data_IF_977870824987
#
_entry.id   IF_977870824987
#
_cell.length_a   1.000
_cell.length_b   1.000
_cell.length_c   1.000
_cell.angle_alpha   90.00
_cell.angle_beta   90.00
_cell.angle_gamma   90.00
#
_symmetry.space_group_name_H-M   'P 1'
#
loop_
_entity.id
_entity.type
_entity.pdbx_description
1 polymer ?
#
# COMPACT_ATOMS: atom_id res chain seq x y z
N UNK A 1 -6.81 -12.92 17.57
CA UNK A 1 -6.90 -11.73 17.53
C UNK A 1 -8.17 -10.85 16.39
N UNK A 2 -8.43 -10.90 15.09
CA UNK A 2 -9.25 -11.21 14.12
C UNK A 2 -10.80 -10.92 15.33
N UNK A 3 -11.21 -12.33 15.82
CA UNK A 3 -12.33 -12.16 16.33
C UNK A 3 -12.42 -11.29 17.65
N UNK A 4 -11.72 -11.03 18.47
CA UNK A 4 -11.30 -9.58 19.82
C UNK A 4 -11.81 -8.92 18.73
N UNK A 5 -11.53 -8.49 17.87
CA UNK A 5 -11.61 -6.90 17.06
C UNK A 5 -12.75 -6.79 17.09
N UNK A 6 -13.19 -8.03 16.11
CA UNK A 6 -14.71 -7.47 15.65
C UNK A 6 -15.73 -7.59 17.17
N UNK A 7 -15.77 -7.76 18.07
CA UNK A 7 -16.06 -8.04 19.14
C UNK A 7 -16.27 -7.07 20.44
N UNK A 8 -14.89 -6.36 19.70
CA UNK A 8 -14.97 -4.53 20.32
C UNK A 8 -15.67 -3.80 20.36
N UNK A 9 -15.85 -2.87 21.40
CA UNK A 9 -17.40 -2.23 21.00
C UNK A 9 -17.01 -0.94 20.22
N UNK A 10 -15.56 -1.15 19.32
CA UNK A 10 -15.04 -0.06 18.33
C UNK A 10 -15.40 -0.15 17.06
N UNK A 11 -16.07 0.25 16.31
CA UNK A 11 -16.58 0.48 14.85
C UNK A 11 -15.62 0.01 13.83
N UNK A 12 -14.69 -1.19 13.94
CA UNK A 12 -13.81 -1.82 13.17
C UNK A 12 -14.13 -2.29 12.18
N UNK A 13 -13.69 -2.28 11.08
CA UNK A 13 -14.37 -3.44 9.56
C UNK A 13 -12.42 -4.16 9.52
N UNK A 14 -12.64 -5.41 9.58
CA UNK A 14 -11.37 -6.37 9.45
C UNK A 14 -11.22 -7.13 8.17
N UNK A 15 -10.71 -6.90 7.68
CA UNK A 15 -10.41 -7.20 6.32
C UNK A 15 -9.52 -8.77 5.96
N UNK A 16 -10.08 -9.91 5.96
CA UNK A 16 -8.97 -10.75 6.28
C UNK A 16 -8.09 -11.14 5.14
N UNK A 17 -7.26 -12.18 5.26
CA UNK A 17 -6.17 -12.96 4.10
C UNK A 17 -7.28 -13.24 3.37
N UNK A 18 -7.78 -13.89 3.55
CA UNK A 18 -9.38 -14.73 2.15
C UNK A 18 -9.99 -13.57 1.37
N UNK A 19 -9.77 -12.31 1.49
CA UNK A 19 -10.72 -11.15 1.31
C UNK A 19 -9.14 -11.20 0.18
N UNK A 20 -8.01 -10.85 0.99
CA UNK A 20 -6.39 -10.04 0.27
C UNK A 20 -6.25 -11.12 -1.00
N UNK A 21 -6.30 -12.53 -0.44
CA UNK A 21 -6.20 -13.32 -1.84
C UNK A 21 -7.22 -13.83 -2.62
N UNK A 22 -6.74 -13.25 -4.12
CA UNK A 22 -7.46 -14.00 -5.37
C UNK A 22 -8.49 -12.85 -6.41
N UNK A 23 -8.56 -11.61 -5.96
CA UNK A 23 -9.79 -10.69 -5.71
C UNK A 23 -9.07 -9.10 -6.34
N UNK A 24 -8.26 -8.77 -5.54
CA UNK A 24 -7.65 -7.65 -5.92
C UNK A 24 -6.01 -7.47 -6.09
N UNK A 25 -5.98 -6.68 -6.69
CA UNK A 25 -4.45 -6.55 -7.32
C UNK A 25 -3.85 -5.30 -7.08
N UNK A 26 -4.80 -4.46 -5.62
CA UNK A 26 -4.32 -3.85 -5.38
C UNK A 26 -5.01 -3.34 -3.89
N UNK A 27 -4.65 -2.80 -2.43
CA UNK A 27 -5.11 -2.17 -1.83
C UNK A 27 -6.73 -1.74 -1.65
N UNK A 28 -6.51 -0.50 -2.95
CA UNK A 28 -6.97 0.44 -3.14
C UNK A 28 -9.08 -0.38 -3.50
N UNK A 29 -8.35 -2.04 -4.09
CA UNK A 29 -9.87 -2.42 -4.59
C UNK A 29 -10.39 -3.19 -3.59
N UNK A 30 -9.95 -3.24 -2.53
CA UNK A 30 -10.26 -4.14 -1.24
C UNK A 30 -10.83 -3.10 -0.61
N UNK A 31 -10.18 -1.89 -0.10
CA UNK A 31 -10.74 -1.07 0.70
C UNK A 31 -12.16 -0.42 0.19
N UNK A 32 -12.29 -0.17 -1.46
CA UNK A 32 -13.31 -0.26 -2.02
C UNK A 32 -14.65 -0.63 -1.38
N UNK A 33 -14.60 -2.32 -1.24
CA UNK A 33 -15.69 -3.33 -1.13
C UNK A 33 -16.01 -3.16 0.62
N UNK A 34 -15.17 -2.09 1.27
CA UNK A 34 -15.45 -1.93 2.90
C UNK A 34 -16.73 -0.60 3.02
N UNK A 35 -17.63 -1.11 3.94
CA UNK A 35 -18.17 0.04 3.88
C UNK A 35 -18.41 1.12 4.78
N UNK A 36 -18.38 2.25 4.29
CA UNK A 36 -18.28 3.25 4.56
C UNK A 36 -16.54 4.07 3.99
N UNK A 37 -15.59 3.03 3.21
CA UNK A 37 -14.93 3.70 2.74
C UNK A 37 -15.22 3.87 1.09
N UNK A 38 -14.84 5.15 0.58
CA UNK A 38 -14.97 5.53 -0.87
C UNK A 38 -13.71 6.08 -1.57
N UNK A 39 -13.32 5.32 -2.60
CA UNK A 39 -12.11 5.47 -3.28
C UNK A 39 -12.39 6.14 -4.56
N UNK A 40 -11.86 7.30 -4.86
CA UNK A 40 -11.84 7.63 -6.20
C UNK A 40 -10.63 7.44 -6.95
N UNK A 41 -10.44 6.86 -8.17
CA UNK A 41 -9.60 6.91 -9.05
C UNK A 41 -9.04 7.73 -9.85
N UNK A 42 -8.60 8.33 -10.90
CA UNK A 42 -8.43 9.08 -11.12
C UNK A 42 -7.87 8.38 -13.18
N UNK A 43 -7.63 6.97 -12.86
CA UNK A 43 -7.14 6.37 -13.93
C UNK A 43 -6.75 5.15 -13.81
N UNK A 44 -5.98 4.19 -14.52
CA UNK A 44 -5.41 3.09 -14.59
C UNK A 44 -4.16 2.75 -13.11
N UNK A 45 -3.31 1.90 -13.28
CA UNK A 45 -2.29 1.40 -12.16
C UNK A 45 -1.51 2.79 -12.64
N UNK A 46 -1.13 3.13 -11.24
CA UNK A 46 -0.44 4.38 -10.50
C UNK A 46 -1.15 5.62 -11.11
N UNK A 47 -2.55 6.15 -11.05
CA UNK A 47 -2.77 7.08 -11.43
C UNK A 47 -3.08 7.35 -9.69
N UNK A 48 -3.42 8.69 -9.59
CA UNK A 48 -3.90 9.45 -7.64
C UNK A 48 -4.82 8.95 -7.46
N UNK A 49 -4.86 8.04 -6.26
CA UNK A 49 -5.98 7.82 -5.99
C UNK A 49 -6.37 8.40 -4.56
N UNK A 50 -7.89 8.83 -4.56
CA UNK A 50 -8.47 9.35 -3.54
C UNK A 50 -8.87 8.71 -2.35
N UNK A 51 -8.45 8.12 -1.23
CA UNK A 51 -9.10 7.66 0.04
C UNK A 51 -10.23 8.54 0.73
N UNK A 52 -11.79 7.99 0.66
CA UNK A 52 -12.46 9.01 1.94
C UNK A 52 -13.21 8.01 2.55
N UNK A 53 -13.24 8.29 4.35
CA UNK A 53 -14.03 7.60 5.26
C UNK A 53 -15.20 8.58 5.81
N UNK A 54 -15.94 7.85 5.37
CA UNK A 54 -17.17 8.50 5.80
C UNK A 54 -17.49 10.30 5.58
N UNK A 55 -16.99 9.74 4.43
CA UNK A 55 -17.03 11.79 3.62
C UNK A 55 -15.35 12.39 4.15
N UNK A 56 -14.84 11.83 5.00
CA UNK A 56 -13.66 12.44 5.56
C UNK A 56 -12.54 12.00 5.06
N UNK A 57 -11.19 12.87 4.27
CA UNK A 57 -10.41 12.68 3.57
C UNK A 57 -8.90 13.54 3.81
N UNK A 58 -8.00 12.84 3.42
CA UNK A 58 -6.18 13.67 3.28
C UNK A 58 -6.24 13.20 5.20
N UNK A 59 -5.56 14.63 5.49
CA UNK A 59 -4.79 14.99 6.67
C UNK A 59 -5.75 14.03 7.87
N UNK A 60 -7.02 14.33 7.97
CA UNK A 60 -8.28 13.86 8.88
C UNK A 60 -8.34 12.34 8.96
N UNK A 61 -7.76 10.95 8.19
CA UNK A 61 -7.63 10.11 8.27
C UNK A 61 -6.06 9.71 8.42
N UNK A 62 -5.87 8.20 9.14
CA UNK A 62 -4.75 8.16 9.47
C UNK A 62 -4.24 6.92 9.14
N UNK A 63 -3.36 6.81 8.54
CA UNK A 63 -3.15 5.64 7.36
C UNK A 63 -1.76 4.96 8.41
N UNK A 64 -1.82 3.76 8.42
CA UNK A 64 -0.51 3.09 9.55
C UNK A 64 -0.13 1.56 9.13
N UNK A 65 0.83 1.20 8.96
CA UNK A 65 1.87 0.22 8.99
C UNK A 65 2.02 -0.97 10.10
N UNK A 66 1.56 -1.67 10.66
CA UNK A 66 2.11 -2.54 11.86
C UNK A 66 1.33 -1.25 12.96
N UNK A 67 0.99 -0.50 13.01
CA UNK A 67 0.30 0.41 13.85
C UNK A 67 1.45 1.68 13.77
N UNK A 68 2.56 1.96 12.92
CA UNK A 68 3.19 2.98 13.17
C UNK A 68 2.91 3.78 11.74
N UNK A 69 2.75 5.08 11.53
CA UNK A 69 2.03 6.08 11.00
C UNK A 69 2.90 6.08 9.71
N UNK A 70 2.13 6.03 8.47
CA UNK A 70 3.18 6.14 7.36
C UNK A 70 3.84 7.24 7.00
N UNK A 71 3.41 8.66 7.41
CA UNK A 71 4.05 9.75 7.45
C UNK A 71 5.90 9.67 7.93
N UNK A 72 5.81 8.98 9.16
CA UNK A 72 7.06 8.57 9.74
C UNK A 72 8.01 7.39 9.28
N UNK A 73 6.87 6.33 8.53
CA UNK A 73 7.92 5.42 7.85
C UNK A 73 8.43 6.12 6.68
N UNK A 74 7.89 6.75 5.29
CA UNK A 74 8.06 7.34 3.91
C UNK A 74 7.50 8.28 3.68
N UNK A 75 7.44 9.59 3.11
CA UNK A 75 6.63 10.73 2.38
C UNK A 75 6.72 10.22 0.94
N UNK A 76 7.47 8.96 0.14
CA UNK A 76 7.43 8.29 -0.88
C UNK A 76 6.18 6.89 -1.23
N UNK A 77 6.06 6.12 0.12
CA UNK A 77 5.22 4.67 -0.16
C UNK A 77 3.87 5.49 0.58
N UNK A 78 3.11 4.92 -0.44
CA UNK A 78 1.42 5.22 -0.30
C UNK A 78 1.38 3.23 0.29
N UNK A 79 -0.02 3.53 0.35
CA UNK A 79 -0.91 2.59 0.95
C UNK A 79 -0.92 1.23 0.00
N UNK A 80 -1.00 1.76 -0.99
CA UNK A 80 -1.57 1.24 -2.01
C UNK A 80 0.08 0.48 -2.84
N UNK A 81 1.27 0.46 -1.98
CA UNK A 81 2.23 0.15 -2.70
C UNK A 81 2.72 -1.07 -2.27
N UNK A 82 2.40 -1.36 -0.68
CA UNK A 82 2.41 -2.61 0.06
C UNK A 82 1.66 -3.59 -0.95
N UNK A 83 2.80 -4.77 -1.48
CA UNK A 83 2.19 -6.21 -2.05
C UNK A 83 1.10 -6.96 -0.83
N UNK A 84 0.17 -6.96 -1.67
CA UNK A 84 -0.97 -7.52 -0.70
C UNK A 84 -0.83 -9.01 -0.50
N UNK A 85 -0.01 -9.55 -0.52
CA UNK A 85 0.48 -10.52 -0.53
C UNK A 85 1.41 -10.68 1.13
N UNK A 86 2.03 -9.21 1.34
CA UNK A 86 2.66 -9.37 2.40
C UNK A 86 1.75 -8.93 3.70
N UNK A 87 0.39 -8.55 2.97
CA UNK A 87 -1.01 -8.30 4.26
C UNK A 87 -1.34 -9.67 5.01
N UNK A 88 -1.26 -9.38 6.01
CA UNK A 88 -2.36 -10.26 7.52
C UNK A 88 -3.42 -9.65 7.05
N UNK A 89 -3.88 -8.64 7.36
CA UNK A 89 -5.19 -8.02 7.71
C UNK A 89 -5.20 -6.53 7.36
N UNK A 90 -6.52 -6.28 7.22
CA UNK A 90 -6.29 -4.66 7.09
C UNK A 90 -7.53 -4.33 8.02
N UNK A 91 -7.63 -3.10 8.83
CA UNK A 91 -8.21 -2.74 9.90
C UNK A 91 -8.55 -1.58 9.50
N UNK A 92 -9.92 -1.08 9.47
CA UNK A 92 -11.09 0.17 9.41
C UNK A 92 -11.27 0.66 10.01
N UNK A 93 -11.03 1.26 10.71
CA UNK A 93 -11.24 2.38 12.13
C UNK A 93 -12.31 3.56 11.70
N UNK A 94 -13.72 3.48 12.30
CA UNK A 94 -14.32 4.19 11.74
C UNK A 94 -15.15 5.39 12.95
N UNK A 95 -14.18 6.83 12.74
CA UNK A 95 -14.21 7.35 14.02
C UNK A 95 -13.56 7.26 15.27
N UNK A 96 -13.71 6.21 16.22
CA UNK A 96 -12.60 6.20 17.10
C UNK A 96 -11.85 5.19 17.11
N UNK A 97 -10.49 5.81 17.01
CA UNK A 97 -9.19 5.61 16.75
C UNK A 97 -8.47 5.52 17.90
N UNK A 98 -8.32 3.85 18.56
CA UNK A 98 -7.27 3.78 19.29
C UNK A 98 -6.55 4.67 19.79
N UNK A 99 -5.80 4.88 20.81
CA UNK A 99 -4.92 6.38 21.42
C UNK A 99 -3.51 5.43 21.00
N UNK A 100 -3.15 4.45 20.78
CA UNK A 100 -2.18 3.45 20.49
C UNK A 100 -1.51 3.84 19.53
N UNK A 101 -2.55 4.56 18.16
CA UNK A 101 -1.77 5.11 17.24
C UNK A 101 -1.30 6.15 17.06
N UNK A 102 -1.53 6.97 17.91
CA UNK A 102 -1.05 8.62 17.92
C UNK A 102 -1.71 9.29 17.18
N UNK A 103 -1.82 10.69 17.36
CA UNK A 103 -2.07 11.64 16.09
C UNK A 103 -3.55 11.72 16.20
N UNK A 104 -4.10 12.79 15.50
CA UNK A 104 -5.07 13.53 15.31
C UNK A 104 -5.72 13.13 13.88
N UNK A 105 -6.04 12.03 14.32
CA UNK A 105 -7.16 10.59 12.88
C UNK A 105 -8.60 10.86 13.33
N UNK A 106 -8.88 11.87 13.09
CA UNK A 106 -10.35 12.95 13.44
C UNK A 106 -11.42 11.77 12.99
N UNK A 107 -11.50 11.29 11.17
CA UNK A 107 -12.19 10.79 10.49
C UNK A 107 -11.97 9.30 10.68
N UNK A 108 -11.09 9.03 11.60
CA UNK A 108 -10.97 7.42 11.51
C UNK A 108 -9.27 6.83 10.93
N UNK A 109 -8.94 5.48 11.24
CA UNK A 109 -7.70 5.45 10.64
C UNK A 109 -7.90 4.05 9.66
N UNK A 110 -6.63 3.93 8.77
CA UNK A 110 -6.70 2.31 7.84
C UNK A 110 -5.14 2.00 8.92
N UNK A 111 -5.21 0.50 9.01
CA UNK A 111 -4.09 0.17 9.44
C UNK A 111 -3.91 -1.23 8.50
N UNK A 112 -2.55 -1.48 8.09
CA UNK A 112 -2.64 -2.27 7.12
C UNK A 112 -1.23 -2.82 8.40
N UNK A 113 -1.39 -4.62 8.65
CA UNK A 113 -1.05 -5.58 9.55
C UNK A 113 0.00 -6.49 8.87
N UNK A 114 0.78 -6.57 8.61
CA UNK A 114 1.91 -7.67 7.95
C UNK A 114 1.83 -8.27 8.55
N UNK A 115 1.82 -9.71 7.68
CA UNK A 115 1.99 -11.15 8.22
C UNK A 115 3.39 -11.62 9.28
N UNK A 116 2.87 -12.27 9.91
CA UNK A 116 3.90 -12.67 11.11
C UNK A 116 4.61 -14.03 10.15
N UNK A 117 5.77 -14.07 9.69
CA UNK A 117 6.35 -14.99 8.76
C UNK A 117 6.68 -16.23 9.77
N UNK A 118 6.68 -17.38 9.14
CA UNK A 118 7.18 -18.55 9.97
C UNK A 118 8.84 -18.55 9.87
N UNK A 119 9.98 -19.38 10.56
CA UNK A 119 11.29 -19.47 10.38
C UNK A 119 11.84 -19.35 9.50
N UNK A 120 11.39 -19.76 8.39
CA UNK A 120 11.90 -19.03 7.12
C UNK A 120 10.39 -19.33 6.10
N UNK A 121 10.39 -18.03 5.22
CA UNK A 121 9.05 -17.58 4.43
C UNK A 121 10.10 -17.06 3.11
N UNK A 122 9.38 -17.75 1.93
CA UNK A 122 9.32 -17.36 0.72
C UNK A 122 8.36 -16.78 -0.16
N UNK A 123 7.85 -15.65 -0.71
CA UNK A 123 6.87 -15.88 -1.63
C UNK A 123 7.54 -15.32 -3.01
N UNK A 124 6.34 -15.60 -4.10
CA UNK A 124 6.77 -14.89 -5.14
C UNK A 124 5.46 -14.82 -6.02
N UNK A 125 5.26 -13.64 -6.87
CA UNK A 125 3.86 -13.59 -6.77
C UNK A 125 4.26 -13.08 -8.67
N UNK A 126 3.49 -13.09 -9.54
CA UNK A 126 3.09 -12.56 -10.39
C UNK A 126 1.73 -12.22 -10.94
N UNK A 127 1.03 -11.36 -11.69
CA UNK A 127 0.15 -10.85 -11.80
C UNK A 127 0.14 -9.93 -12.88
N UNK A 128 -0.76 -10.62 -13.85
CA UNK A 128 -1.61 -9.91 -15.41
C UNK A 128 -2.16 -9.27 -15.30
N UNK A 129 -2.82 -8.06 -15.49
CA UNK A 129 -3.70 -7.58 -15.84
C UNK A 129 -4.55 -6.81 -17.13
N UNK A 130 -5.50 -6.07 -17.24
CA UNK A 130 -5.71 -5.66 -18.36
C UNK A 130 -4.57 -4.70 -18.80
N UNK A 131 -4.92 -4.35 -20.20
CA UNK A 131 -4.20 -2.47 -20.53
C UNK A 131 -2.58 -3.09 -20.44
N UNK A 132 -1.93 -4.27 -20.58
CA UNK A 132 -0.52 -4.87 -20.71
C UNK A 132 0.05 -4.17 -19.02
N UNK A 133 -0.95 -4.68 -18.05
CA UNK A 133 -0.52 -4.50 -16.38
C UNK A 133 0.63 -6.00 -16.24
N UNK A 134 1.44 -5.67 -15.82
CA UNK A 134 2.36 -6.39 -15.04
C UNK A 134 3.01 -6.23 -13.77
N UNK A 135 2.42 -6.98 -12.86
CA UNK A 135 3.17 -7.37 -11.23
C UNK A 135 4.14 -8.28 -11.19
N UNK A 136 5.08 -8.14 -10.41
CA UNK A 136 5.69 -8.87 -10.10
C UNK A 136 6.28 -8.63 -8.31
N UNK A 137 5.99 -9.37 -7.42
CA UNK A 137 6.76 -9.09 -6.12
C UNK A 137 7.49 -10.44 -5.52
N UNK A 138 8.43 -9.92 -4.77
CA UNK A 138 8.96 -11.43 -3.77
C UNK A 138 9.28 -10.96 -2.37
N UNK A 139 9.57 -12.14 -1.70
CA UNK A 139 9.87 -11.72 -0.46
C UNK A 139 10.38 -12.61 -0.11
N UNK A 140 11.27 -12.65 0.98
CA UNK A 140 12.02 -13.65 1.61
C UNK A 140 12.21 -13.15 3.22
N UNK A 141 11.84 -14.13 3.85
CA UNK A 141 12.33 -13.83 5.51
C UNK A 141 12.83 -14.96 6.03
N UNK A 142 13.33 -14.54 7.58
CA UNK A 142 14.13 -15.81 8.30
C UNK A 142 14.30 -15.02 9.89
N UNK A 143 13.72 -15.67 10.13
CA UNK A 143 13.56 -15.69 11.58
C UNK A 143 14.40 -16.52 12.69
N UNK A 144 15.37 -16.48 13.33
CA UNK A 144 16.16 -16.93 14.25
C UNK A 144 15.40 -17.34 15.57
N UNK A 145 14.70 -18.09 15.97
CA UNK A 145 14.21 -18.19 17.27
C UNK A 145 15.11 -18.36 18.59
N UNK A 146 16.50 -18.42 18.27
CA UNK A 146 17.68 -18.65 19.40
C UNK A 146 17.63 -17.48 19.78
N UNK A 147 18.34 -16.74 18.92
CA UNK A 147 18.90 -15.36 18.83
C UNK A 147 17.97 -14.25 19.10
N UNK A 148 16.60 -14.69 18.60
CA UNK A 148 16.00 -13.44 18.30
C UNK A 148 16.30 -12.32 17.06
N UNK A 149 17.12 -12.99 15.97
CA UNK A 149 17.48 -12.45 15.22
C UNK A 149 16.22 -12.81 14.22
N UNK A 150 15.37 -11.47 13.14
CA UNK A 150 14.68 -11.39 12.00
C UNK A 150 15.14 -10.45 11.11
N UNK A 151 15.35 -11.42 9.88
CA UNK A 151 16.02 -10.71 8.81
C UNK A 151 15.08 -10.83 7.28
N UNK A 152 14.68 -9.99 6.47
CA UNK A 152 13.75 -9.89 5.56
C UNK A 152 14.14 -9.24 4.08
N UNK A 153 13.84 -9.58 3.40
CA UNK A 153 14.55 -8.88 1.73
C UNK A 153 13.20 -9.52 1.13
N UNK A 154 12.96 -8.47 0.15
CA UNK A 154 11.89 -8.37 -0.73
C UNK A 154 12.02 -7.19 -1.58
N UNK A 155 11.43 -7.40 -2.82
CA UNK A 155 11.33 -6.55 -4.07
C UNK A 155 9.88 -6.90 -4.75
N UNK A 156 9.52 -5.35 -5.48
CA UNK A 156 8.07 -5.50 -6.44
C UNK A 156 8.73 -4.43 -7.27
N UNK A 157 8.19 -5.37 -8.63
CA UNK A 157 8.17 -4.53 -9.84
C UNK A 157 6.57 -4.54 -10.57
N UNK A 158 5.91 -3.05 -10.80
CA UNK A 158 4.36 -2.85 -11.15
C UNK A 158 4.83 -2.22 -12.69
N UNK A 159 3.99 -2.72 -13.98
CA UNK A 159 4.68 -2.40 -14.56
C UNK A 159 2.93 -2.03 -15.59
N UNK A 160 2.16 -0.54 -16.21
CA UNK A 160 0.77 -0.77 -16.54
C UNK A 160 1.36 0.56 -17.94
N UNK A 161 0.78 -0.33 -18.86
CA UNK A 161 0.54 0.48 -20.41
C UNK A 161 -0.57 1.58 -20.24
N UNK A 162 -1.37 1.38 -19.40
CA UNK A 162 -2.62 1.95 -19.31
C UNK A 162 -3.46 2.45 -20.51
N UNK A 163 -3.11 1.57 -22.04
CA UNK A 163 -3.59 2.40 -23.21
C UNK A 163 -5.04 1.73 -23.85
N UNK A 164 -6.18 1.93 -22.72
CA UNK A 164 -7.28 2.11 -23.08
C UNK A 164 -7.62 3.12 -23.98
N UNK A 165 -8.84 2.06 -23.93
CA UNK A 165 -10.05 3.03 -24.77
C UNK A 165 -11.00 4.02 -24.17
N UNK A 166 -11.17 5.11 -24.60
CA UNK A 166 -12.33 6.38 -23.63
C UNK A 166 -12.88 7.05 -24.95
N UNK A 167 -14.42 7.23 -24.36
CA UNK A 167 -15.17 8.30 -24.94
C UNK A 167 -15.05 9.50 -24.42
N UNK A 168 -15.22 10.47 -25.43
CA UNK A 168 -14.81 11.96 -25.04
C UNK A 168 -15.95 12.56 -25.01
N UNK A 169 -16.69 13.17 -24.25
CA UNK A 169 -17.89 13.93 -24.40
C UNK A 169 -18.00 14.91 -24.97
N UNK A 170 -16.66 15.83 -24.86
CA UNK A 170 -16.31 17.11 -25.73
C UNK A 170 -15.68 16.72 -27.13
N UNK A 171 -15.65 15.15 -27.73
CA UNK A 171 -15.40 15.19 -29.59
C UNK A 171 -16.35 14.49 -29.53
N UNK A 172 -17.55 14.24 -29.37
CA UNK A 172 -18.96 14.04 -30.18
C UNK A 172 -19.34 12.04 -29.26
N UNK A 173 -18.12 12.25 -28.43
CA UNK A 173 -18.50 10.56 -28.09
C UNK A 173 -17.73 9.69 -28.98
N UNK A 174 -16.86 10.14 -29.90
CA UNK A 174 -15.41 9.48 -30.46
C UNK A 174 -14.40 8.97 -29.49
N UNK A 175 -14.23 7.88 -29.63
CA UNK A 175 -13.47 7.00 -29.25
C UNK A 175 -12.09 6.80 -29.33
N UNK A 176 -11.70 7.48 -28.34
CA UNK A 176 -10.02 7.91 -28.60
C UNK A 176 -9.08 6.93 -27.71
N UNK A 177 -7.96 6.12 -28.11
CA UNK A 177 -7.30 5.51 -27.34
C UNK A 177 -6.52 6.44 -26.87
N UNK A 178 -5.90 5.81 -25.32
CA UNK A 178 -5.31 6.79 -24.42
C UNK A 178 -3.79 6.08 -24.39
N UNK A 179 -2.33 7.38 -24.62
CA UNK A 179 -1.09 6.56 -25.13
C UNK A 179 -0.55 6.97 -24.50
N UNK A 180 0.11 8.15 -23.87
CA UNK A 180 0.71 8.60 -23.06
C UNK A 180 0.31 8.64 -21.33
N UNK A 181 0.47 7.30 -20.70
CA UNK A 181 -0.04 7.09 -19.43
C UNK A 181 0.84 5.70 -18.96
N UNK A 182 1.58 5.50 -19.32
CA UNK A 182 2.88 4.41 -19.05
C UNK A 182 3.38 4.64 -17.79
N UNK A 183 3.18 3.65 -16.73
CA UNK A 183 3.11 3.54 -15.37
C UNK A 183 4.77 2.52 -15.16
N UNK A 184 5.21 2.75 -14.45
CA UNK A 184 6.53 1.86 -13.91
C UNK A 184 7.33 2.32 -12.53
N UNK A 185 7.11 1.15 -11.83
CA UNK A 185 7.66 1.16 -10.48
C UNK A 185 8.15 0.31 -9.90
N UNK A 186 9.65 0.57 -9.24
CA UNK A 186 10.38 -0.64 -8.53
C UNK A 186 10.44 -0.48 -7.09
N UNK A 187 10.37 -0.94 -6.08
CA UNK A 187 10.34 -0.75 -4.90
C UNK A 187 11.25 -1.99 -4.07
N UNK A 188 11.87 -1.98 -3.74
CA UNK A 188 13.15 -3.02 -2.65
C UNK A 188 13.20 -2.82 -1.40
N UNK A 189 13.35 -3.57 -0.48
CA UNK A 189 13.53 -2.84 0.88
C UNK A 189 14.49 -4.54 1.60
N UNK A 190 15.05 -3.77 2.31
CA UNK A 190 15.43 -5.19 3.26
C UNK A 190 15.00 -4.75 4.77
N UNK A 191 14.88 -5.46 5.84
CA UNK A 191 14.73 -5.48 7.64
C UNK A 191 15.27 -6.19 8.29
N UNK A 192 15.78 -6.16 9.62
CA UNK A 192 16.57 -6.79 10.39
C UNK A 192 15.70 -6.34 11.89
N UNK A 193 15.24 -6.93 12.28
CA UNK A 193 14.70 -7.12 13.59
C UNK A 193 15.36 -7.89 14.57
N UNK A 194 15.70 -7.20 15.98
CA UNK A 194 15.93 -7.71 17.34
C UNK A 194 15.83 -7.80 18.02
N UNK A 195 14.85 -8.76 19.08
CA UNK A 195 14.09 -8.98 20.06
C UNK A 195 14.88 -9.70 21.33
N UNK A 196 15.52 -10.15 21.31
CA UNK A 196 16.64 -10.76 22.66
C UNK A 196 17.93 -10.55 22.80
N UNK A 197 17.97 -9.24 23.12
CA UNK A 197 19.32 -8.50 24.11
C UNK A 197 19.08 -7.69 24.84
N UNK A 198 19.70 -6.91 24.94
CA UNK A 198 19.39 -6.09 26.30
C UNK A 198 18.59 -4.77 25.94
N UNK A 199 17.49 -5.03 25.15
CA UNK A 199 16.58 -3.80 24.80
C UNK A 199 15.28 -5.10 24.38
N UNK A 200 14.03 -4.90 24.26
CA UNK A 200 12.89 -5.57 23.83
C UNK A 200 13.01 -6.04 22.66
N UNK A 201 12.95 -4.17 21.90
CA UNK A 201 13.20 -4.34 20.44
C UNK A 201 14.07 -3.64 19.78
N UNK A 202 14.78 -4.12 18.46
CA UNK A 202 15.44 -2.88 17.93
C UNK A 202 14.76 -3.46 16.69
N UNK A 203 14.40 -2.25 15.40
CA UNK A 203 13.91 -2.48 14.18
C UNK A 203 14.90 -1.57 13.21
N UNK A 204 15.35 -2.56 12.10
CA UNK A 204 15.67 -1.27 11.55
C UNK A 204 15.68 -1.51 9.66
N UNK A 205 14.92 -0.69 9.13
CA UNK A 205 14.15 -0.98 7.55
C UNK A 205 15.06 0.21 6.41
N UNK A 206 15.54 -0.72 5.27
CA UNK A 206 15.95 -0.15 4.28
C UNK A 206 15.05 -0.08 3.32
N UNK A 207 14.21 0.81 2.82
CA UNK A 207 13.03 0.78 1.46
C UNK A 207 13.93 1.72 0.25
N UNK A 208 14.20 0.84 -0.99
CA UNK A 208 14.57 1.93 -2.04
C UNK A 208 12.91 2.11 -2.98
N UNK A 209 12.72 3.02 -3.66
CA UNK A 209 11.33 3.42 -4.26
C UNK A 209 11.40 3.95 -5.45
N UNK A 210 11.82 3.63 -7.22
CA UNK A 210 11.69 4.08 -7.97
C UNK A 210 10.69 4.14 -8.66
N UNK A 211 9.93 5.35 -9.20
CA UNK A 211 8.49 5.86 -9.91
C UNK A 211 8.60 6.04 -10.84
N UNK A 212 8.40 6.13 -12.28
CA UNK A 212 7.99 6.86 -13.34
C UNK A 212 6.45 6.60 -13.90
N UNK A 213 5.80 7.82 -14.40
CA UNK A 213 4.62 7.85 -14.88
C UNK A 213 4.42 8.65 -15.39
N UNK A 214 4.18 8.73 -17.10
CA UNK A 214 3.63 9.32 -17.90
C UNK A 214 2.55 9.49 -17.25
N UNK A 215 2.14 11.29 -17.46
CA UNK A 215 0.78 12.30 -17.33
C UNK A 215 0.30 12.73 -18.60
N UNK A 216 -1.17 11.94 -19.22
CA UNK A 216 -1.38 12.47 -20.36
C UNK A 216 -2.05 13.88 -20.08
N UNK A 217 -2.53 14.99 -20.87
CA UNK A 217 -2.81 16.27 -20.64
C UNK A 217 -4.28 15.90 -21.13
N UNK A 218 -5.21 16.83 -20.71
CA UNK A 218 -6.71 16.93 -20.32
C UNK A 218 -7.52 16.76 -21.95
N UNK A 219 -7.00 17.08 -22.98
CA UNK A 219 -7.07 16.85 -24.28
C UNK A 219 -6.53 16.26 -25.40
N UNK A 220 -6.28 15.44 -23.96
CA UNK A 220 -5.45 13.84 -25.56
C UNK A 220 -4.30 14.88 -26.35
N UNK A 221 -3.91 16.01 -25.96
CA UNK A 221 -2.73 17.05 -26.77
C UNK A 221 -1.20 16.04 -26.46
N UNK A 222 -0.55 15.39 -27.02
CA UNK A 222 0.49 14.80 -27.12
C UNK A 222 1.67 16.01 -25.99
N UNK A 223 1.28 17.48 -26.53
CA UNK A 223 2.14 18.74 -26.43
C UNK A 223 1.88 18.91 -24.73
N UNK A 224 1.06 18.60 -24.22
CA UNK A 224 0.32 18.48 -22.55
C UNK A 224 0.71 17.29 -21.94
N UNK A 225 1.32 16.37 -22.70
CA UNK A 225 1.45 15.41 -22.17
C UNK A 225 2.99 15.58 -21.03
N UNK A 226 3.43 15.23 -19.67
CA UNK A 226 4.22 14.99 -18.60
C UNK A 226 5.09 13.64 -18.19
N UNK A 227 5.96 14.02 -18.05
CA UNK A 227 6.85 13.14 -17.31
C UNK A 227 6.92 12.89 -15.59
N UNK A 228 6.42 12.02 -14.63
CA UNK A 228 6.71 12.03 -13.31
C UNK A 228 7.17 11.35 -12.73
N UNK A 229 9.02 11.61 -12.35
CA UNK A 229 9.42 10.63 -11.62
C UNK A 229 10.00 10.90 -10.53
N UNK A 230 9.23 10.11 -9.74
CA UNK A 230 9.92 10.11 -8.10
C UNK A 230 11.12 9.17 -7.87
N UNK A 231 12.27 9.28 -7.18
CA UNK A 231 12.77 7.84 -6.34
C UNK A 231 13.48 8.31 -5.28
N UNK A 232 13.25 7.55 -4.18
CA UNK A 232 13.63 7.65 -2.80
C UNK A 232 14.43 6.95 -1.88
N UNK A 233 15.28 6.91 -1.07
CA UNK A 233 15.74 6.00 -0.30
C UNK A 233 15.16 6.41 1.16
N UNK A 234 14.90 5.52 1.90
CA UNK A 234 14.21 5.45 3.56
C UNK A 234 15.08 4.78 4.06
N UNK A 235 15.20 5.28 5.29
CA UNK A 235 16.16 4.14 6.41
C UNK A 235 15.00 4.40 7.95
N UNK A 236 15.06 3.49 8.14
CA UNK A 236 14.21 4.16 9.47
C UNK A 236 14.99 2.64 10.85
N UNK A 237 15.37 3.24 11.73
CA UNK A 237 15.61 2.71 12.91
C UNK A 237 14.87 2.58 14.12
N UNK A 238 14.10 2.08 14.92
CA UNK A 238 13.58 2.12 16.13
C UNK A 238 14.21 1.32 16.95
N UNK A 239 14.63 1.46 18.52
CA UNK A 239 14.83 1.03 19.45
C UNK A 239 13.80 1.17 20.65
N UNK A 240 13.31 -0.02 21.00
CA UNK A 240 12.23 0.05 21.94
C UNK A 240 12.97 -0.77 23.80
N UNK A 241 12.87 -0.08 24.62
CA UNK A 241 13.10 -0.51 25.81
C UNK A 241 12.34 -0.01 27.13
N UNK A 242 11.49 -1.33 27.47
CA UNK A 242 10.99 -1.00 28.96
C UNK A 242 12.23 -0.71 29.86
#
# INVERSE_FOLDING_TARGET
>A
EIGKLKESAMPVSVIGQRQLQGTASNINDVLARTVGVTIRNTGGLGSASRISLRGLEGKRMGMYVDETPMSQLSNFVALNDIPTNMIERIEVYKGIVPYKFGGSALGGAVNVVTKEYPPVYFDFTYEVGSFNTHQVSTVFKRTDRKSGLQFGIGGAFSFAKNDYKMKLANLDGREVKRDHDQFNKIMAGMSLKATKWWFDEMKWELIFLKTRQEIQGIDLDVREAYNHSVSGVTVSSMLFKR
#
